data_IF_772770654372
#
_entry.id   IF_772770654372
#
_cell.length_a   1.000
_cell.length_b   1.000
_cell.length_c   1.000
_cell.angle_alpha   90.00
_cell.angle_beta   90.00
_cell.angle_gamma   90.00
#
_symmetry.space_group_name_H-M   'P 1'
#
loop_
_entity.id
_entity.type
_entity.pdbx_description
1 polymer ?
#
# COMPACT_ATOMS: atom_id res chain seq x y z
N UNK A 1 26.16 20.19 -0.06
CA UNK A 1 26.38 18.49 0.16
C UNK A 1 25.14 17.67 -0.69
N UNK A 2 26.01 17.24 -1.72
CA UNK A 2 25.03 16.16 -2.20
C UNK A 2 25.00 14.86 -1.57
N UNK A 3 23.76 14.57 -1.03
CA UNK A 3 23.40 13.33 -0.38
C UNK A 3 23.84 12.15 -1.09
N UNK A 4 24.54 11.26 -0.61
CA UNK A 4 24.73 10.30 -1.42
C UNK A 4 23.56 9.00 -1.40
N UNK A 5 23.16 8.62 -2.29
CA UNK A 5 21.79 7.94 -2.75
C UNK A 5 22.37 6.49 -1.80
N UNK A 6 21.83 6.43 -0.74
CA UNK A 6 21.52 5.01 0.04
C UNK A 6 21.09 3.90 -0.14
N UNK A 7 21.50 2.92 -0.70
CA UNK A 7 20.51 1.01 -0.91
C UNK A 7 21.13 0.16 0.01
N UNK A 8 19.99 -0.50 0.25
CA UNK A 8 20.24 -1.36 0.93
C UNK A 8 19.69 -2.65 0.38
N UNK A 9 20.57 -3.21 0.59
CA UNK A 9 20.19 -5.05 -0.44
C UNK A 9 20.57 -6.19 1.06
N UNK A 10 18.76 -6.12 0.83
CA UNK A 10 18.43 -7.62 1.20
C UNK A 10 18.47 -8.74 0.57
N UNK A 11 19.11 -9.86 1.35
CA UNK A 11 19.70 -11.04 0.56
C UNK A 11 19.43 -12.41 1.30
N UNK A 12 18.35 -12.95 0.85
CA UNK A 12 18.38 -14.76 1.62
C UNK A 12 19.78 -15.62 1.19
N UNK A 13 19.12 -16.45 2.53
CA UNK A 13 19.89 -17.73 2.24
C UNK A 13 19.81 -18.71 1.15
N UNK A 14 20.73 -19.07 0.36
CA UNK A 14 20.39 -19.82 -0.95
C UNK A 14 21.55 -21.62 -0.60
N UNK A 15 21.01 -22.38 -1.05
CA UNK A 15 21.46 -23.40 -1.40
C UNK A 15 23.35 -23.30 -2.10
N UNK A 16 23.86 -23.90 -2.03
CA UNK A 16 25.33 -23.78 -2.25
C UNK A 16 26.16 -25.08 -1.90
N UNK A 17 26.75 -26.13 -2.68
CA UNK A 17 27.49 -26.85 -2.59
C UNK A 17 26.76 -27.90 -1.02
N UNK A 18 25.23 -27.92 -1.38
CA UNK A 18 24.55 -28.86 -0.33
C UNK A 18 24.10 -28.41 0.79
N UNK A 19 24.93 -26.88 1.27
CA UNK A 19 24.48 -26.42 2.37
C UNK A 19 23.57 -25.13 2.27
N UNK A 20 22.29 -24.74 3.03
CA UNK A 20 21.62 -23.46 2.97
C UNK A 20 22.58 -22.53 4.20
N UNK A 21 22.96 -21.62 3.33
CA UNK A 21 23.86 -20.07 4.15
C UNK A 21 23.19 -19.01 3.40
N UNK A 22 24.03 -17.69 4.19
CA UNK A 22 23.90 -16.58 3.65
C UNK A 22 25.53 -16.44 2.94
N UNK A 23 25.40 -16.19 1.54
CA UNK A 23 26.60 -16.23 1.10
C UNK A 23 25.96 -14.75 0.17
N UNK A 24 27.89 -14.26 0.44
CA UNK A 24 27.70 -12.71 -0.66
C UNK A 24 28.40 -12.89 -2.11
N UNK A 25 29.07 -14.04 -2.16
CA UNK A 25 29.97 -14.07 -3.35
C UNK A 25 29.05 -13.70 -5.04
N UNK A 26 27.74 -14.06 -4.93
CA UNK A 26 27.00 -13.90 -6.12
C UNK A 26 25.80 -12.66 -5.97
N UNK A 27 26.50 -11.69 -5.37
CA UNK A 27 26.00 -9.76 -4.86
C UNK A 27 27.53 -9.15 -5.56
N UNK A 28 28.84 -9.88 -5.35
CA UNK A 28 29.80 -9.06 -5.64
C UNK A 28 30.28 -8.73 -7.12
N UNK A 29 29.27 -9.10 -8.19
CA UNK A 29 29.07 -8.09 -9.18
C UNK A 29 28.23 -6.86 -9.27
N UNK A 30 27.00 -7.01 -8.79
CA UNK A 30 26.19 -5.82 -8.18
C UNK A 30 26.71 -4.93 -7.35
N UNK A 31 27.16 -5.31 -6.59
CA UNK A 31 28.07 -4.07 -5.69
C UNK A 31 28.92 -3.56 -5.88
N UNK A 32 30.07 -4.03 -6.77
CA UNK A 32 30.98 -3.45 -7.27
C UNK A 32 30.66 -2.94 -8.13
N UNK A 33 29.69 -2.78 -9.51
CA UNK A 33 28.94 -2.03 -10.35
C UNK A 33 28.43 -0.77 -9.73
N UNK A 34 27.39 -1.14 -8.10
CA UNK A 34 27.19 -0.05 -8.00
C UNK A 34 27.80 1.28 -7.18
N UNK A 35 28.97 0.49 -6.81
CA UNK A 35 29.79 1.50 -6.07
C UNK A 35 30.44 2.41 -6.90
N UNK A 36 30.82 1.78 -7.73
CA UNK A 36 31.84 2.29 -9.28
C UNK A 36 30.30 3.53 -9.76
N UNK A 37 29.12 3.44 -9.62
CA UNK A 37 28.37 4.32 -10.02
C UNK A 37 27.91 4.92 -8.66
N UNK A 38 28.68 5.24 -7.63
CA UNK A 38 28.56 6.13 -6.44
C UNK A 38 27.59 5.57 -5.52
N UNK A 39 26.67 5.02 -5.43
CA UNK A 39 25.91 4.03 -4.50
C UNK A 39 26.72 3.68 -2.88
N UNK A 40 25.82 4.42 -1.86
CA UNK A 40 26.26 4.15 -0.90
C UNK A 40 25.68 2.25 -0.56
N UNK A 41 26.23 1.61 -0.32
CA UNK A 41 25.30 -0.11 0.00
C UNK A 41 25.61 -0.61 1.21
N UNK A 42 24.58 -0.67 1.97
CA UNK A 42 24.36 -1.74 3.29
C UNK A 42 23.71 -2.92 2.86
N UNK A 43 24.00 -4.18 3.04
CA UNK A 43 24.07 -5.56 2.65
C UNK A 43 23.25 -5.81 4.04
N UNK A 44 22.05 -6.29 4.31
CA UNK A 44 21.19 -6.85 4.78
C UNK A 44 20.74 -8.55 4.94
N UNK A 45 20.80 -9.38 5.53
CA UNK A 45 20.66 -11.08 5.74
C UNK A 45 19.27 -10.57 5.87
N UNK A 46 18.25 -11.30 4.81
CA UNK A 46 16.64 -11.91 4.99
C UNK A 46 16.76 -12.92 5.08
N UNK A 47 15.80 -13.53 5.84
CA UNK A 47 14.86 -14.86 6.08
C UNK A 47 14.69 -15.35 4.22
N UNK A 48 14.27 -14.63 3.80
CA UNK A 48 13.13 -15.34 2.47
C UNK A 48 14.49 -15.64 2.14
N UNK A 49 14.61 -17.56 1.38
CA UNK A 49 15.05 -18.02 1.20
C UNK A 49 15.40 -17.85 -0.20
N UNK A 50 16.48 -18.03 -1.04
CA UNK A 50 16.97 -17.75 -2.30
C UNK A 50 16.31 -16.00 -3.00
N UNK A 51 16.15 -15.28 -2.47
CA UNK A 51 14.84 -14.00 -3.06
C UNK A 51 16.37 -13.00 -2.66
N UNK A 52 16.44 -12.27 -3.24
CA UNK A 52 17.50 -11.15 -3.41
C UNK A 52 16.38 -9.54 -3.78
N UNK A 53 15.83 -8.60 -2.59
CA UNK A 53 15.70 -7.44 -2.87
C UNK A 53 16.44 -5.97 -2.67
N UNK A 54 16.24 -5.43 -3.14
CA UNK A 54 17.01 -3.98 -3.68
C UNK A 54 15.89 -2.97 -3.00
N UNK A 55 16.34 -2.30 -1.62
CA UNK A 55 15.30 -1.62 -1.37
C UNK A 55 15.95 0.09 -1.21
N UNK A 56 15.09 1.10 -1.89
CA UNK A 56 16.09 2.51 -1.71
C UNK A 56 14.97 3.52 -1.54
N UNK A 57 15.24 4.63 -0.11
CA UNK A 57 14.12 5.19 0.63
C UNK A 57 12.98 4.31 1.52
N UNK A 58 13.46 3.46 1.80
CA UNK A 58 12.47 2.38 2.53
C UNK A 58 11.59 2.00 1.16
N UNK A 59 12.16 1.90 -0.03
CA UNK A 59 10.57 1.15 -0.64
C UNK A 59 11.42 -0.52 -1.63
N UNK A 60 11.01 -0.92 -1.49
CA UNK A 60 11.41 -2.43 -2.90
C UNK A 60 11.15 -2.12 -3.94
N UNK A 61 12.24 -1.36 -4.72
CA UNK A 61 12.62 -1.30 -5.87
C UNK A 61 12.62 -2.29 -7.25
N UNK A 62 13.60 -3.47 -6.16
CA UNK A 62 13.90 -4.66 -7.39
C UNK A 62 14.08 -6.13 -6.62
N UNK A 63 12.98 -7.07 -7.16
CA UNK A 63 13.07 -8.38 -7.04
C UNK A 63 13.67 -9.04 -7.86
N UNK A 64 14.51 -10.15 -7.13
CA UNK A 64 14.80 -10.96 -8.27
C UNK A 64 15.43 -12.73 -6.77
N UNK A 65 15.53 -13.92 -8.23
CA UNK A 65 16.20 -14.60 -7.37
C UNK A 65 17.53 -14.42 -7.63
N UNK A 66 17.79 -15.21 -6.42
CA UNK A 66 19.72 -14.90 -5.77
C UNK A 66 20.57 -15.83 -6.98
N UNK A 67 20.14 -17.12 -7.17
CA UNK A 67 20.42 -17.97 -8.06
C UNK A 67 20.73 -17.51 -9.19
N UNK A 68 19.94 -16.78 -10.09
CA UNK A 68 20.13 -16.45 -10.76
C UNK A 68 21.10 -15.46 -11.20
N UNK A 69 21.87 -14.62 -10.25
CA UNK A 69 22.93 -13.96 -10.39
C UNK A 69 24.19 -14.65 -10.48
N UNK A 70 25.07 -14.54 -11.47
CA UNK A 70 26.33 -15.61 -12.31
C UNK A 70 27.46 -15.26 -10.81
N UNK A 71 27.89 -16.35 -10.23
CA UNK A 71 29.15 -16.16 -9.53
C UNK A 71 30.49 -15.74 -9.94
N UNK A 72 30.34 -14.78 -9.28
CA UNK A 72 32.03 -14.33 -9.68
C UNK A 72 32.55 -13.36 -11.12
N UNK A 73 31.32 -12.98 -11.43
CA UNK A 73 31.36 -12.31 -13.09
C UNK A 73 31.13 -10.98 -12.80
N UNK A 74 31.39 -10.22 -13.43
CA UNK A 74 31.27 -8.83 -13.59
C UNK A 74 29.94 -8.25 -14.20
N UNK A 75 29.51 -7.10 -13.60
CA UNK A 75 28.59 -7.06 -14.05
C UNK A 75 27.75 -6.18 -15.86
N UNK A 76 28.84 -6.65 -16.47
CA UNK A 76 28.70 -6.43 -17.88
C UNK A 76 28.95 -7.79 -18.35
N UNK A 77 29.10 -8.67 -18.19
CA UNK A 77 28.49 -10.07 -18.76
C UNK A 77 27.00 -10.69 -18.12
N UNK A 78 27.03 -10.42 -16.80
CA UNK A 78 25.69 -10.78 -16.32
C UNK A 78 24.30 -9.84 -16.75
N UNK A 79 23.49 -10.65 -17.31
CA UNK A 79 22.28 -9.98 -17.69
C UNK A 79 21.43 -9.39 -17.14
N UNK A 80 21.50 -10.26 -15.58
CA UNK A 80 20.37 -9.38 -14.51
C UNK A 80 21.09 -8.83 -13.62
N UNK A 81 22.39 -8.58 -13.52
CA UNK A 81 22.95 -7.61 -12.91
C UNK A 81 23.16 -6.44 -13.81
N UNK A 82 23.07 -6.24 -14.92
CA UNK A 82 22.77 -5.09 -15.89
C UNK A 82 21.40 -4.27 -15.35
N UNK A 83 20.28 -5.62 -15.65
CA UNK A 83 18.69 -5.11 -15.27
C UNK A 83 18.35 -4.47 -14.19
N UNK A 84 19.19 -5.25 -13.08
CA UNK A 84 19.11 -4.62 -11.69
C UNK A 84 19.59 -3.39 -11.70
N UNK A 85 20.50 -3.11 -12.13
CA UNK A 85 21.51 -1.76 -12.50
C UNK A 85 20.56 -0.38 -12.99
N UNK A 86 20.30 -0.61 -13.82
CA UNK A 86 19.13 -0.10 -15.00
C UNK A 86 18.31 0.30 -14.17
N UNK A 87 17.11 -0.35 -13.25
CA UNK A 87 15.98 -0.88 -12.25
C UNK A 87 16.83 0.45 -11.67
N UNK A 88 17.74 0.19 -10.72
CA UNK A 88 18.14 1.24 -9.28
C UNK A 88 18.70 2.68 -10.55
N UNK A 89 19.01 2.43 -11.31
CA UNK A 89 19.13 4.31 -12.27
C UNK A 89 18.00 4.91 -12.26
N UNK A 90 16.97 4.28 -13.27
CA UNK A 90 15.86 4.45 -13.19
C UNK A 90 14.85 4.92 -11.99
N UNK A 91 14.85 3.96 -10.82
CA UNK A 91 14.52 4.23 -9.53
C UNK A 91 14.88 5.79 -9.05
N UNK A 92 16.17 5.85 -9.37
CA UNK A 92 17.30 6.93 -8.28
C UNK A 92 16.45 7.90 -8.95
N UNK A 93 16.36 8.00 -10.30
CA UNK A 93 15.95 9.17 -11.11
C UNK A 93 14.57 9.57 -10.95
N UNK A 94 13.90 8.60 -10.68
CA UNK A 94 12.29 9.19 -10.42
C UNK A 94 12.59 9.52 -8.85
N UNK A 95 12.92 8.74 -7.80
CA UNK A 95 12.39 8.98 -6.53
C UNK A 95 13.37 10.06 -6.01
N UNK A 96 14.52 10.75 -6.69
CA UNK A 96 14.83 12.12 -6.23
C UNK A 96 14.74 13.21 -7.22
N UNK A 97 13.82 12.78 -8.15
CA UNK A 97 12.96 14.48 -9.08
C UNK A 97 12.66 15.30 -7.82
N UNK A 98 12.71 16.40 -7.84
CA UNK A 98 12.44 18.05 -7.17
C UNK A 98 10.90 17.60 -7.57
N UNK A 99 10.26 17.03 -8.65
CA UNK A 99 8.54 16.99 -8.34
C UNK A 99 7.62 15.96 -7.81
N UNK A 100 9.14 15.24 -6.67
CA UNK A 100 8.63 13.85 -5.63
C UNK A 100 8.52 14.30 -4.16
N UNK A 101 9.12 15.61 -4.16
CA UNK A 101 9.20 16.10 -2.71
C UNK A 101 7.42 16.37 -2.36
N UNK A 102 7.43 15.88 -1.26
CA UNK A 102 5.66 16.43 -0.76
C UNK A 102 5.47 17.79 -0.55
N UNK A 103 4.90 18.22 -1.33
CA UNK A 103 4.49 19.59 -1.35
C UNK A 103 3.29 20.21 -0.10
N UNK A 104 4.28 20.34 1.01
CA UNK A 104 3.24 20.82 1.72
C UNK A 104 2.68 22.02 1.62
N UNK A 105 1.58 22.02 1.30
CA UNK A 105 0.53 23.34 1.29
C UNK A 105 -0.36 23.06 2.50
N UNK A 106 0.72 24.79 3.18
CA UNK A 106 -0.12 25.29 4.57
C UNK A 106 -1.61 24.76 4.74
N UNK A 107 -2.17 24.36 5.10
CA UNK A 107 -3.75 24.46 5.19
C UNK A 107 -3.89 25.56 6.04
N UNK A 108 -4.12 26.68 5.13
CA UNK A 108 -4.81 28.30 6.79
C UNK A 108 -5.94 27.79 6.86
N UNK A 109 -6.05 27.72 8.43
CA UNK A 109 -6.92 27.20 9.51
C UNK A 109 -8.24 27.19 9.01
N UNK A 110 -8.86 27.01 8.59
CA UNK A 110 -10.84 26.67 8.43
C UNK A 110 -11.19 26.99 6.87
N UNK A 111 -10.67 27.01 6.07
CA UNK A 111 -11.26 26.62 4.35
C UNK A 111 -10.55 25.74 4.03
N UNK A 112 -11.32 24.78 3.35
CA UNK A 112 -11.13 23.61 2.42
C UNK A 112 -10.92 24.62 1.37
N UNK A 113 -9.76 24.26 0.94
CA UNK A 113 -9.18 24.72 -0.50
C UNK A 113 -9.49 23.52 -1.16
N UNK A 114 -11.16 23.78 -1.87
CA UNK A 114 -11.53 22.93 -3.06
C UNK A 114 -10.68 22.95 -4.41
N UNK A 115 -9.79 22.27 -5.02
CA UNK A 115 -9.30 22.50 -5.94
C UNK A 115 -9.48 23.19 -7.04
N UNK A 116 -8.89 25.01 -7.34
CA UNK A 116 -8.57 25.22 -7.93
C UNK A 116 -8.66 24.08 -9.74
N UNK A 117 -9.18 23.08 -9.88
CA UNK A 117 -8.74 22.95 -11.20
C UNK A 117 -9.33 24.21 -12.10
N UNK A 118 -7.95 23.99 -12.99
CA UNK A 118 -8.21 25.10 -13.87
C UNK A 118 -8.92 25.46 -15.26
N UNK A 119 -10.29 25.84 -14.52
CA UNK A 119 -11.22 26.16 -15.24
C UNK A 119 -11.44 27.58 -14.72
N UNK A 120 -10.71 28.73 -15.67
CA UNK A 120 -11.95 30.11 -15.24
C UNK A 120 -13.57 30.07 -15.46
N UNK A 121 -13.92 29.84 -13.99
CA UNK A 121 -14.85 29.99 -13.93
C UNK A 121 -15.19 30.65 -12.75
N UNK A 122 -15.47 31.80 -12.79
CA UNK A 122 -15.45 32.97 -12.06
C UNK A 122 -16.63 32.63 -10.59
N UNK A 123 -15.83 32.42 -9.36
CA UNK A 123 -16.95 31.86 -8.31
C UNK A 123 -18.24 33.07 -8.52
N UNK A 124 -18.04 34.30 -9.14
CA UNK A 124 -19.47 34.99 -8.86
C UNK A 124 -20.74 33.77 -9.77
N UNK A 125 -20.12 33.21 -10.64
CA UNK A 125 -21.19 32.33 -11.57
C UNK A 125 -21.89 31.12 -10.48
N UNK A 126 -21.47 30.77 -9.41
CA UNK A 126 -21.99 29.45 -8.60
C UNK A 126 -22.93 30.19 -7.62
N UNK A 127 -22.82 31.22 -7.50
CA UNK A 127 -23.77 31.71 -6.10
C UNK A 127 -24.93 33.05 -6.45
N UNK A 128 -24.28 33.12 -7.99
CA UNK A 128 -25.53 33.93 -8.75
C UNK A 128 -26.85 33.43 -8.34
N UNK A 129 -26.96 32.31 -9.14
CA UNK A 129 -28.48 31.25 -8.75
C UNK A 129 -29.18 31.08 -7.35
N UNK A 130 -28.84 31.09 -6.47
CA UNK A 130 -28.52 30.76 -5.10
C UNK A 130 -28.81 31.18 -4.19
N UNK A 131 -28.51 32.55 -4.23
CA UNK A 131 -28.59 33.91 -3.59
C UNK A 131 -30.29 34.53 -3.69
N UNK A 132 -30.97 34.19 -4.51
CA UNK A 132 -32.11 34.26 -4.77
C UNK A 132 -33.49 33.46 -4.12
N UNK A 133 -32.95 32.63 -3.42
CA UNK A 133 -33.99 31.82 -3.00
C UNK A 133 -33.49 31.76 -1.44
N UNK A 134 -32.65 32.73 -0.92
CA UNK A 134 -32.55 32.51 0.67
C UNK A 134 -33.29 33.79 1.50
N UNK A 135 -33.62 34.72 0.64
CA UNK A 135 -34.52 35.54 1.44
C UNK A 135 -35.68 36.39 1.13
N UNK A 136 -36.90 35.62 1.06
CA UNK A 136 -37.64 35.94 1.52
C UNK A 136 -38.48 35.34 2.91
N UNK A 137 -38.30 36.79 3.79
CA UNK A 137 -38.62 36.64 5.03
C UNK A 137 -39.65 37.34 5.03
N UNK A 138 -41.07 36.26 5.60
CA UNK A 138 -42.71 36.82 5.34
C UNK A 138 -42.32 38.30 6.15
N UNK A 139 -43.07 39.58 5.81
CA UNK A 139 -43.09 40.41 6.62
C UNK A 139 -44.26 40.64 7.51
N UNK A 140 -44.55 39.66 8.78
CA UNK A 140 -45.80 40.05 9.31
C UNK A 140 -45.70 38.77 10.53
N UNK A 141 -44.91 39.32 11.60
CA UNK A 141 -45.32 38.57 12.90
C UNK A 141 -46.46 39.13 13.69
N UNK A 142 -47.52 38.43 12.88
CA UNK A 142 -49.08 38.62 14.15
C UNK A 142 -49.77 37.35 14.06
N UNK A 143 -49.58 36.47 14.38
CA UNK A 143 -50.81 35.52 14.58
C UNK A 143 -50.84 34.71 15.75
N UNK A 144 -52.13 35.26 16.50
CA UNK A 144 -52.57 34.99 17.83
C UNK A 144 -51.58 33.99 18.54
N UNK A 145 -51.19 33.52 20.07
CA UNK A 145 -50.92 32.61 20.72
C UNK A 145 -51.58 31.91 21.21
N UNK A 146 -52.81 32.10 21.40
CA UNK A 146 -53.86 31.69 22.53
C UNK A 146 -54.44 30.35 22.10
N UNK A 147 -54.12 29.77 21.30
CA UNK A 147 -54.21 28.34 20.39
C UNK A 147 -53.54 27.28 20.74
N UNK A 148 -52.39 27.66 21.73
CA UNK A 148 -51.59 26.49 22.20
C UNK A 148 -51.73 25.78 23.34
N UNK A 149 -53.07 25.91 23.89
CA UNK A 149 -53.71 25.81 25.32
C UNK A 149 -54.86 25.17 25.18
N UNK A 150 -54.51 23.83 24.55
CA UNK A 150 -55.48 23.04 24.68
C UNK A 150 -55.68 21.64 23.94
N UNK A 151 -54.60 20.93 23.80
CA UNK A 151 -54.35 19.58 23.46
C UNK A 151 -53.34 19.21 24.45
N UNK A 152 -53.22 19.59 25.68
CA UNK A 152 -52.26 18.87 26.96
C UNK A 152 -53.21 18.40 27.81
N UNK A 153 -54.01 17.24 27.88
CA UNK A 153 -54.78 16.43 28.30
C UNK A 153 -55.20 15.16 27.13
N UNK A 154 -54.74 13.93 27.86
CA UNK A 154 -55.05 12.24 27.08
C UNK A 154 -53.49 11.92 26.91
N UNK A 155 -53.21 11.86 28.01
CA UNK A 155 -51.95 10.61 28.61
C UNK A 155 -52.31 9.88 29.40
N UNK A 156 -53.59 8.87 29.38
CA UNK A 156 -52.97 7.69 29.88
C UNK A 156 -53.68 6.31 29.35
N UNK A 157 -53.05 5.46 29.14
CA UNK A 157 -53.53 4.39 28.64
C UNK A 157 -52.61 3.91 27.67
N UNK A 158 -51.59 2.81 27.81
CA UNK A 158 -51.36 1.99 26.57
C UNK A 158 -50.26 1.61 27.20
N UNK A 159 -49.65 1.09 28.00
CA UNK A 159 -48.39 0.68 28.42
C UNK A 159 -48.65 -1.16 28.91
N UNK A 160 -48.74 -2.37 28.11
CA UNK A 160 -48.75 -3.29 28.21
C UNK A 160 -48.44 -4.17 26.76
N UNK A 161 -47.65 -5.12 27.13
CA UNK A 161 -47.19 -6.69 26.10
C UNK A 161 -46.08 -5.51 24.66
N UNK A 162 -45.05 -6.01 24.72
CA UNK A 162 -44.54 -7.37 24.03
C UNK A 162 -43.20 -7.46 24.99
N UNK A 163 -42.50 -8.14 25.87
CA UNK A 163 -41.50 -8.95 25.68
C UNK A 163 -41.86 -10.36 24.83
N UNK A 164 -40.70 -11.13 24.46
CA UNK A 164 -40.77 -13.05 24.05
C UNK A 164 -41.31 -12.80 23.24
N UNK A 165 -39.68 -12.93 22.04
CA UNK A 165 -39.62 -14.34 21.00
C UNK A 165 -38.36 -13.96 21.33
N UNK A 166 -37.59 -15.32 21.93
CA UNK A 166 -36.81 -15.86 20.73
C UNK A 166 -35.28 -16.18 20.04
N UNK A 167 -34.32 -16.06 21.03
CA UNK A 167 -33.78 -17.62 21.72
C UNK A 167 -34.34 -18.59 20.80
N UNK A 168 -32.98 -19.13 20.29
CA UNK A 168 -32.73 -20.80 19.51
C UNK A 168 -32.24 -20.53 18.01
N UNK A 169 -31.19 -21.02 17.63
CA UNK A 169 -31.06 -21.65 16.60
C UNK A 169 -29.25 -22.04 16.41
N UNK A 170 -28.56 -22.77 17.44
CA UNK A 170 -27.01 -23.54 17.47
C UNK A 170 -27.50 -24.70 16.27
N UNK A 171 -26.03 -24.99 15.56
CA UNK A 171 -25.95 -26.31 15.45
C UNK A 171 -26.34 -26.96 13.98
N UNK A 172 -25.28 -27.20 12.97
CA UNK A 172 -25.02 -28.01 12.21
C UNK A 172 -23.89 -27.88 11.03
N UNK A 173 -22.58 -28.72 11.86
CA UNK A 173 -22.52 -30.55 11.55
C UNK A 173 -21.81 -30.17 10.09
N UNK A 174 -20.58 -30.45 10.27
CA UNK A 174 -19.98 -31.71 9.99
C UNK A 174 -20.45 -32.48 8.29
N UNK A 175 -19.42 -32.68 7.20
CA UNK A 175 -18.96 -33.43 6.41
C UNK A 175 -18.13 -32.54 5.56
N UNK A 176 -16.47 -33.41 4.98
CA UNK A 176 -16.67 -34.78 4.51
C UNK A 176 -15.39 -35.12 4.40
N UNK A 177 -14.60 -36.14 4.67
CA UNK A 177 -13.67 -37.27 4.41
C UNK A 177 -13.03 -36.61 3.23
N UNK A 178 -11.29 -36.68 3.42
CA UNK A 178 -10.79 -38.36 3.26
C UNK A 178 -10.55 -39.10 2.43
N UNK A 179 -9.28 -39.36 2.25
CA UNK A 179 -8.47 -40.29 0.77
C UNK A 179 -6.78 -39.97 0.73
N UNK A 180 -6.21 -40.32 1.18
CA UNK A 180 -5.32 -41.84 1.22
C UNK A 180 -4.84 -41.96 -0.51
N UNK A 181 -3.89 -41.88 -0.77
CA UNK A 181 -3.12 -43.23 -1.40
C UNK A 181 -1.59 -42.75 -1.72
N UNK A 182 -0.81 -43.87 -0.83
CA UNK A 182 0.76 -43.87 -1.40
C UNK A 182 0.73 -44.17 -2.68
N UNK A 183 1.91 -44.03 -3.48
CA UNK A 183 3.05 -44.74 -4.69
C UNK A 183 3.70 -43.26 -5.34
N UNK A 184 5.06 -43.64 -5.91
CA UNK A 184 6.40 -44.57 -5.88
C UNK A 184 7.14 -43.93 -6.28
N UNK A 185 8.29 -44.37 -5.39
CA UNK A 185 9.62 -43.76 -5.51
C UNK A 185 10.28 -45.04 -7.46
N UNK A 186 10.33 -44.21 -8.24
CA UNK A 186 10.97 -45.41 -9.31
C UNK A 186 13.05 -44.43 -9.64
N UNK A 187 13.75 -45.19 -9.21
CA UNK A 187 14.82 -45.18 -9.44
C UNK A 187 14.76 -45.70 -10.86
N UNK A 188 15.08 -44.76 -12.02
CA UNK A 188 15.89 -44.96 -12.98
C UNK A 188 17.45 -44.67 -13.40
N UNK A 189 18.42 -45.77 -13.03
CA UNK A 189 19.72 -45.76 -13.14
C UNK A 189 19.65 -46.38 -14.81
N UNK A 190 20.12 -45.30 -15.84
CA UNK A 190 20.57 -45.95 -17.16
C UNK A 190 22.01 -45.02 -17.06
N UNK A 191 22.86 -46.30 -17.05
CA UNK A 191 24.07 -46.89 -18.15
C UNK A 191 23.62 -46.54 -19.39
N UNK A 192 24.89 -45.76 -20.14
CA UNK A 192 25.70 -46.26 -21.14
C UNK A 192 26.53 -44.97 -21.35
#
# INVERSE_FOLDING_TARGET
>A
MSEVPSIKLHYGPYIANGVIRHKTQRLHGVIQCLTKLGYAIEIVPSIHMDRLSVEMLGREIYRCNIKNLQFNIECKDDVICKRLVETVQEASSRLYADENFPQYHPVLRGRRVIHEIKNKRTNQDLFSSDIKLWFEIPKNPVGNVSKLMRNLEIIDGEEEKLQEADENADTESNKSSGLTTDADISSDSKIL
#
